data_IF_877669139309
#
_entry.id   IF_877669139309
#
_cell.length_a   1.000
_cell.length_b   1.000
_cell.length_c   1.000
_cell.angle_alpha   90.00
_cell.angle_beta   90.00
_cell.angle_gamma   90.00
#
_symmetry.space_group_name_H-M   'P 1'
#
loop_
_entity.id
_entity.type
_entity.pdbx_description
1 polymer ?
#
# COMPACT_ATOMS: atom_id res chain seq x y z
N UNK A 1 3.78 -26.55 -9.92
CA UNK A 1 3.99 -25.32 -10.42
C UNK A 1 2.68 -24.55 -9.32
N UNK A 2 1.72 -24.82 -9.54
CA UNK A 2 0.27 -24.64 -8.39
C UNK A 2 1.00 -24.00 -7.10
N UNK A 3 2.12 -24.51 -6.36
CA UNK A 3 2.90 -24.04 -4.86
C UNK A 3 2.99 -22.27 -5.38
N UNK A 4 3.83 -22.27 -6.06
CA UNK A 4 4.54 -21.49 -6.82
C UNK A 4 3.05 -19.64 -6.83
N UNK A 5 2.25 -20.26 -7.06
CA UNK A 5 1.26 -19.65 -7.69
C UNK A 5 0.56 -18.82 -6.30
N UNK A 6 0.33 -19.90 -5.38
CA UNK A 6 -0.43 -19.62 -4.07
C UNK A 6 0.53 -18.83 -3.49
N UNK A 7 2.05 -19.01 -3.55
CA UNK A 7 2.76 -17.91 -2.60
C UNK A 7 3.13 -16.58 -3.37
N UNK A 8 2.76 -16.51 -4.14
CA UNK A 8 2.78 -15.05 -5.20
C UNK A 8 1.80 -14.82 -4.57
N UNK A 9 0.70 -15.24 -5.05
CA UNK A 9 -0.99 -14.63 -4.63
C UNK A 9 -1.02 -14.16 -2.79
N UNK A 10 -0.29 -14.88 -2.40
CA UNK A 10 -0.57 -14.66 -0.89
C UNK A 10 0.76 -13.32 -0.30
N UNK A 11 1.63 -13.40 -0.93
CA UNK A 11 2.85 -12.20 -0.53
C UNK A 11 1.86 -11.15 -1.29
N UNK A 12 1.30 -11.24 -2.54
CA UNK A 12 0.86 -9.71 -3.03
C UNK A 12 -0.19 -9.57 -2.44
N UNK A 13 -1.28 -10.16 -2.19
CA UNK A 13 -2.54 -10.09 -0.65
C UNK A 13 -1.86 -9.76 0.10
N UNK A 14 -1.00 -9.93 1.08
CA UNK A 14 -0.28 -9.30 2.43
C UNK A 14 0.54 -7.89 2.42
N UNK A 15 1.13 -7.75 1.21
CA UNK A 15 1.97 -6.49 0.44
C UNK A 15 0.95 -5.59 0.39
N UNK A 16 -0.59 -5.80 -0.37
CA UNK A 16 -1.30 -5.31 -0.85
C UNK A 16 -1.91 -4.76 0.44
N UNK A 17 -2.75 -5.44 1.18
CA UNK A 17 -3.68 -5.21 2.54
C UNK A 17 -2.55 -4.45 3.48
N UNK A 18 -1.10 -4.92 3.89
CA UNK A 18 -0.66 -4.28 4.55
C UNK A 18 -0.12 -2.79 4.50
N UNK A 19 0.28 -2.74 3.08
CA UNK A 19 0.49 -1.71 3.09
C UNK A 19 -1.01 -0.51 3.02
N UNK A 20 -2.06 -0.80 1.93
CA UNK A 20 -3.26 -0.03 2.95
C UNK A 20 -3.92 0.09 4.18
N UNK A 21 -3.62 -0.77 5.00
CA UNK A 21 -3.73 -0.38 5.89
C UNK A 21 -2.42 0.72 6.89
N UNK A 22 -0.92 0.45 6.79
CA UNK A 22 -0.27 1.33 6.81
C UNK A 22 -0.28 2.26 6.51
N UNK A 23 -0.59 2.98 5.24
CA UNK A 23 -1.42 4.45 4.91
C UNK A 23 -2.63 4.53 5.77
N UNK A 24 -3.47 3.94 6.01
CA UNK A 24 -4.77 4.39 6.88
C UNK A 24 -4.55 4.58 8.41
N UNK A 25 -3.42 3.38 8.60
CA UNK A 25 -3.57 3.23 10.12
C UNK A 25 -2.16 4.63 10.59
N UNK A 26 -1.29 4.72 9.93
CA UNK A 26 -0.02 5.24 10.56
C UNK A 26 -0.03 7.06 9.42
N UNK A 27 0.15 7.00 7.99
CA UNK A 27 0.67 8.13 7.32
C UNK A 27 -0.87 9.01 7.27
N UNK A 28 -2.10 8.69 7.48
CA UNK A 28 -3.18 9.57 7.50
C UNK A 28 -3.31 9.89 8.97
N UNK A 29 -3.12 9.46 10.13
CA UNK A 29 -3.41 10.19 11.31
C UNK A 29 -2.23 10.79 11.76
N UNK A 30 -0.74 10.53 11.50
CA UNK A 30 0.62 11.45 11.35
C UNK A 30 0.11 12.80 10.31
N UNK A 31 -0.73 12.98 9.44
CA UNK A 31 -0.64 13.98 8.80
C UNK A 31 -1.61 14.61 9.22
N UNK A 32 -2.89 14.16 10.06
CA UNK A 32 -3.90 14.83 10.59
C UNK A 32 -3.13 15.53 11.92
N UNK A 33 -2.07 14.93 12.36
CA UNK A 33 -1.55 15.40 13.32
C UNK A 33 -1.01 16.78 13.31
N UNK A 34 -0.23 16.68 12.25
CA UNK A 34 0.79 17.84 11.64
C UNK A 34 0.01 18.64 11.65
N UNK A 35 -1.17 18.64 10.71
CA UNK A 35 -2.41 19.60 10.78
C UNK A 35 -2.98 20.09 11.49
N UNK A 36 -3.00 19.35 12.70
CA UNK A 36 -3.84 20.02 13.97
C UNK A 36 -2.73 20.73 14.82
N UNK A 37 -1.70 20.76 14.52
CA UNK A 37 -0.44 21.42 15.14
C UNK A 37 0.05 22.70 14.91
N UNK A 38 -0.78 23.15 13.58
CA UNK A 38 -0.69 23.98 12.74
C UNK A 38 0.76 24.51 12.29
N UNK A 39 1.36 23.14 11.37
CA UNK A 39 2.24 23.27 10.75
C UNK A 39 1.97 22.33 9.28
N UNK A 40 1.06 22.80 8.55
CA UNK A 40 0.73 21.40 7.36
C UNK A 40 1.62 21.77 6.34
N UNK A 41 2.63 21.68 6.47
CA UNK A 41 3.71 21.61 5.30
C UNK A 41 4.07 20.30 5.44
N UNK A 42 5.12 20.28 6.61
CA UNK A 42 6.16 18.86 6.61
C UNK A 42 5.30 17.69 6.47
N UNK A 43 4.11 17.29 7.48
CA UNK A 43 3.70 15.72 7.29
C UNK A 43 2.56 15.33 5.79
N UNK A 44 1.83 16.75 5.64
CA UNK A 44 1.43 16.18 4.47
C UNK A 44 2.33 16.28 2.95
N UNK A 45 3.63 16.81 3.31
CA UNK A 45 4.57 16.58 1.98
C UNK A 45 5.26 15.03 2.40
N UNK A 46 5.48 14.21 3.82
CA UNK A 46 6.21 13.13 3.57
C UNK A 46 4.90 12.51 3.96
N UNK A 47 3.77 12.39 4.19
CA UNK A 47 2.46 11.63 3.18
C UNK A 47 2.38 11.49 1.87
N UNK A 48 2.60 12.07 0.87
CA UNK A 48 2.90 12.69 -0.28
C UNK A 48 4.44 11.72 -0.68
N UNK A 49 4.92 12.14 -0.18
CA UNK A 49 6.01 11.57 -1.00
C UNK A 49 5.68 9.88 -0.35
N UNK A 50 5.68 9.66 1.36
CA UNK A 50 5.12 7.97 1.03
C UNK A 50 4.53 7.49 0.15
N UNK A 51 2.81 8.12 0.04
CA UNK A 51 1.83 7.64 -0.90
C UNK A 51 2.54 7.83 -2.10
N UNK A 52 3.49 8.31 -3.05
CA UNK A 52 3.74 8.35 -4.24
C UNK A 52 5.07 6.89 -4.41
N UNK A 53 5.76 6.96 -2.86
CA UNK A 53 6.14 5.41 -3.31
C UNK A 53 5.47 4.09 -3.20
N UNK A 54 4.65 4.40 -2.14
CA UNK A 54 3.56 3.41 -1.86
C UNK A 54 2.48 2.63 -2.86
N UNK A 55 2.53 3.90 -3.84
CA UNK A 55 1.25 3.74 -4.86
C UNK A 55 1.28 2.44 -5.98
N UNK A 56 2.98 2.81 -6.55
CA UNK A 56 3.83 2.09 -7.58
C UNK A 56 3.82 0.52 -7.13
N UNK A 57 3.99 0.28 -5.33
CA UNK A 57 3.54 -1.47 -5.07
C UNK A 57 2.76 -1.33 -4.57
N UNK A 58 1.46 -0.72 -4.38
CA UNK A 58 0.03 -1.55 -4.19
C UNK A 58 -0.53 -1.59 -5.38
N UNK A 59 -0.17 -0.62 -6.84
CA UNK A 59 -0.57 -1.41 -8.25
C UNK A 59 0.31 -1.98 -8.50
N UNK A 60 1.70 -2.32 -8.57
CA UNK A 60 2.08 -3.48 -8.81
C UNK A 60 1.57 -5.08 -8.20
N UNK A 61 1.68 -4.76 -6.96
CA UNK A 61 0.79 -6.05 -6.07
C UNK A 61 -0.71 -6.19 -6.25
N UNK A 62 -0.93 -5.00 -6.65
CA UNK A 62 -2.54 -5.31 -7.49
C UNK A 62 -2.71 -6.30 -8.57
N UNK A 63 -1.56 -5.83 -10.21
CA UNK A 63 -1.65 -6.31 -10.80
C UNK A 63 -1.32 -7.66 -10.62
N UNK A 64 -0.59 -7.90 -9.75
CA UNK A 64 0.16 -9.57 -9.55
C UNK A 64 -0.78 -10.33 -9.02
N UNK A 65 -1.72 -9.61 -7.95
CA UNK A 65 -2.98 -10.04 -7.55
C UNK A 65 -4.03 -10.67 -8.87
N UNK A 66 -4.41 -9.59 -9.78
CA UNK A 66 -4.97 -10.23 -10.91
C UNK A 66 -4.88 -10.79 -11.10
N UNK A 67 -2.98 -10.58 -11.89
CA UNK A 67 -2.71 -12.08 -13.22
C UNK A 67 -2.78 -13.47 -12.48
N UNK A 68 -2.66 -13.46 -11.27
CA UNK A 68 -2.09 -15.00 -10.19
C UNK A 68 -3.58 -15.13 -10.58
N UNK A 69 -5.01 -14.66 -9.74
CA UNK A 69 -6.29 -15.10 -9.60
C UNK A 69 -6.86 -14.98 -10.81
N UNK A 70 -6.33 -14.47 -12.53
CA UNK A 70 -7.10 -14.43 -13.13
C UNK A 70 -6.27 -16.31 -13.66
N UNK A 71 -4.98 -16.11 -13.58
CA UNK A 71 -4.28 -17.61 -13.97
C UNK A 71 -5.26 -19.11 -13.22
N UNK A 72 -5.76 -18.88 -12.30
CA UNK A 72 -6.54 -19.56 -11.31
C UNK A 72 -7.60 -19.95 -11.51
N UNK A 73 -8.58 -18.90 -12.14
CA UNK A 73 -10.20 -19.02 -12.84
C UNK A 73 -10.45 -19.67 -13.66
#
# INVERSE_FOLDING_TARGET
MYQAAVVIHVISAITWLGGMLFLVMVMLPLARRDMASGQPGPGLEMLRDAANRFLPAAWASMILLAVTGAYRA
#
